data_IF_950629378789
#
_entry.id   IF_950629378789
#
_cell.length_a   1.000
_cell.length_b   1.000
_cell.length_c   1.000
_cell.angle_alpha   90.00
_cell.angle_beta   90.00
_cell.angle_gamma   90.00
#
_symmetry.space_group_name_H-M   'P 1'
#
loop_
_entity.id
_entity.type
_entity.pdbx_description
1 polymer ?
#
# COMPACT_ATOMS: atom_id res chain seq x y z
N UNK A 1 15.29 -21.69 56.23
CA UNK A 1 15.64 -20.34 56.53
C UNK A 1 16.69 -19.89 55.43
N UNK A 2 16.33 -18.67 54.89
CA UNK A 2 16.55 -18.22 53.52
C UNK A 2 18.36 -17.50 54.40
N UNK A 3 18.86 -18.26 52.94
CA UNK A 3 20.72 -18.07 53.19
C UNK A 3 20.58 -16.70 52.53
N UNK A 4 22.14 -15.94 52.54
CA UNK A 4 22.22 -14.88 52.02
C UNK A 4 24.16 -15.52 51.11
N UNK A 5 23.94 -15.73 49.73
CA UNK A 5 24.98 -15.55 49.02
C UNK A 5 25.65 -14.50 48.25
N UNK A 6 26.22 -14.21 47.50
CA UNK A 6 27.04 -13.41 46.64
C UNK A 6 27.67 -13.68 45.35
N UNK A 7 27.53 -13.26 44.36
CA UNK A 7 27.71 -13.47 42.57
C UNK A 7 29.06 -13.41 42.53
N UNK A 8 30.07 -14.44 42.00
CA UNK A 8 31.64 -13.85 41.94
C UNK A 8 31.47 -14.19 40.58
N UNK A 9 32.25 -13.11 39.22
CA UNK A 9 32.57 -13.71 37.86
C UNK A 9 31.30 -12.76 37.04
N UNK A 10 30.85 -12.84 36.32
CA UNK A 10 30.12 -12.41 35.30
C UNK A 10 28.75 -12.83 35.38
N UNK A 11 28.06 -12.00 35.03
CA UNK A 11 26.28 -12.11 34.76
C UNK A 11 26.24 -13.23 34.25
N UNK A 12 25.24 -13.98 34.55
CA UNK A 12 24.64 -15.29 34.20
C UNK A 12 25.44 -16.64 34.35
N UNK A 13 26.77 -16.50 35.31
CA UNK A 13 27.37 -17.36 35.55
C UNK A 13 28.49 -17.17 36.78
N UNK A 14 27.70 -16.89 38.01
CA UNK A 14 27.99 -16.65 39.08
C UNK A 14 28.28 -17.93 39.61
N UNK A 15 29.50 -17.72 40.36
CA UNK A 15 30.20 -18.57 41.10
C UNK A 15 29.91 -18.11 42.33
N UNK A 16 28.87 -18.68 43.18
CA UNK A 16 28.04 -18.15 44.69
C UNK A 16 28.43 -18.66 45.42
N UNK A 17 29.10 -17.61 46.54
CA UNK A 17 29.59 -17.72 48.01
C UNK A 17 28.90 -17.02 48.97
N UNK A 18 29.44 -17.87 50.03
CA UNK A 18 28.38 -16.78 51.36
C UNK A 18 29.40 -15.74 51.69
N UNK A 19 30.52 -14.99 51.01
CA UNK A 19 30.69 -14.08 51.38
C UNK A 19 30.91 -12.73 49.71
N UNK A 20 30.83 -11.85 50.17
CA UNK A 20 30.88 -10.80 49.00
C UNK A 20 30.49 -9.34 49.44
N UNK A 21 31.17 -8.34 48.62
CA UNK A 21 30.98 -7.22 48.83
C UNK A 21 29.54 -6.71 47.99
N UNK A 22 28.98 -5.57 49.01
CA UNK A 22 27.52 -5.29 48.54
C UNK A 22 27.58 -4.50 46.79
N UNK A 23 28.44 -3.84 47.01
CA UNK A 23 28.49 -3.11 45.82
C UNK A 23 29.43 -3.00 44.62
N UNK A 24 29.99 -4.55 44.74
CA UNK A 24 30.84 -5.46 43.57
C UNK A 24 29.79 -6.19 43.11
N UNK A 25 29.29 -7.33 44.15
CA UNK A 25 28.97 -8.89 44.44
C UNK A 25 27.15 -9.15 44.36
N UNK A 26 26.41 -8.84 42.95
CA UNK A 26 25.09 -9.15 43.33
C UNK A 26 24.55 -10.14 44.58
N UNK A 27 23.66 -9.98 45.33
CA UNK A 27 23.77 -10.04 46.43
C UNK A 27 22.28 -11.08 46.17
N UNK A 28 22.17 -12.58 47.01
CA UNK A 28 20.69 -13.15 46.72
C UNK A 28 20.94 -13.62 48.28
N UNK A 29 19.57 -13.68 48.66
CA UNK A 29 18.57 -13.94 49.93
C UNK A 29 17.63 -14.87 49.61
N UNK A 30 17.86 -16.48 50.27
CA UNK A 30 16.47 -16.48 49.94
C UNK A 30 16.77 -18.45 49.95
N UNK A 31 16.56 -19.24 49.34
CA UNK A 31 16.56 -21.10 49.33
C UNK A 31 17.96 -21.02 48.40
N UNK A 32 18.31 -22.31 49.30
CA UNK A 32 20.24 -22.64 48.63
C UNK A 32 19.85 -24.43 49.20
N UNK A 33 20.63 -24.77 47.88
CA UNK A 33 20.78 -26.14 47.88
C UNK A 33 22.18 -26.45 47.03
N UNK A 34 22.83 -27.15 47.60
CA UNK A 34 24.22 -27.27 46.98
C UNK A 34 24.88 -26.34 46.99
N UNK A 35 24.83 -25.15 47.95
CA UNK A 35 25.56 -24.04 47.97
C UNK A 35 25.18 -23.05 46.65
N UNK A 36 24.51 -23.19 46.27
CA UNK A 36 23.52 -22.27 44.84
C UNK A 36 22.18 -22.03 45.19
N UNK A 37 21.83 -21.13 44.91
CA UNK A 37 20.19 -20.54 44.62
C UNK A 37 19.43 -21.28 44.66
N UNK A 38 18.43 -22.26 45.04
CA UNK A 38 17.72 -22.91 44.37
C UNK A 38 16.29 -23.33 45.40
N UNK A 39 15.27 -23.00 44.79
CA UNK A 39 14.03 -22.37 45.51
C UNK A 39 13.47 -21.32 45.36
N UNK A 40 12.73 -20.50 46.28
CA UNK A 40 12.42 -18.79 46.12
C UNK A 40 13.68 -18.33 46.73
N UNK A 41 13.89 -17.04 46.00
CA UNK A 41 14.81 -15.80 46.30
C UNK A 41 14.73 -14.55 45.57
N UNK A 42 15.81 -13.95 46.76
CA UNK A 42 15.53 -12.71 45.93
C UNK A 42 17.15 -12.04 45.37
N UNK A 43 17.33 -11.69 44.96
CA UNK A 43 18.60 -10.99 44.13
C UNK A 43 18.75 -9.36 43.46
N UNK A 44 20.13 -8.66 44.18
CA UNK A 44 19.92 -6.94 43.97
C UNK A 44 21.32 -7.51 43.54
N UNK A 45 21.68 -6.90 42.13
CA UNK A 45 22.74 -7.00 41.21
C UNK A 45 23.36 -5.39 41.72
N UNK A 46 24.43 -5.19 41.69
CA UNK A 46 25.33 -3.98 42.15
C UNK A 46 24.75 -2.52 41.44
N UNK A 47 24.16 -2.78 40.18
CA UNK A 47 23.66 -1.63 39.27
C UNK A 47 22.12 -1.29 39.46
N UNK A 48 21.54 -1.81 40.77
CA UNK A 48 20.15 -1.51 41.36
C UNK A 48 19.45 -2.20 40.64
N UNK A 49 19.43 -3.44 39.90
CA UNK A 49 18.74 -4.44 39.40
C UNK A 49 18.25 -5.80 40.02
N UNK A 50 16.66 -6.15 40.36
CA UNK A 50 16.44 -6.98 41.42
C UNK A 50 15.64 -8.30 40.45
N UNK A 51 15.59 -9.00 41.00
CA UNK A 51 14.59 -10.16 40.63
C UNK A 51 14.24 -11.22 42.49
N UNK A 52 13.07 -11.56 42.05
CA UNK A 52 12.30 -12.04 43.30
C UNK A 52 11.89 -12.94 42.16
N UNK A 53 11.62 -14.35 42.63
CA UNK A 53 11.35 -15.41 42.08
C UNK A 53 11.94 -17.07 41.88
N UNK A 54 11.60 -17.95 41.64
CA UNK A 54 12.18 -19.10 41.33
C UNK A 54 13.56 -19.25 41.16
N UNK A 55 14.27 -20.21 42.02
CA UNK A 55 15.40 -20.41 41.31
C UNK A 55 15.61 -22.25 40.77
N UNK A 56 16.87 -22.40 39.79
CA UNK A 56 17.25 -24.03 40.26
C UNK A 56 18.78 -24.14 39.50
N UNK A 57 19.63 -24.74 40.44
CA UNK A 57 20.83 -24.52 40.18
C UNK A 57 21.74 -23.35 40.22
N UNK A 58 21.04 -22.29 40.96
CA UNK A 58 22.04 -20.92 40.75
C UNK A 58 21.32 -20.38 39.94
N UNK A 59 20.49 -20.47 38.75
CA UNK A 59 19.47 -19.55 37.54
C UNK A 59 18.25 -19.66 38.05
N UNK A 60 18.03 -18.20 37.24
CA UNK A 60 16.89 -17.79 37.30
C UNK A 60 15.50 -18.82 36.82
N UNK A 61 14.88 -19.63 37.63
CA UNK A 61 14.08 -20.62 36.30
C UNK A 61 12.67 -20.11 37.13
N UNK A 62 11.42 -20.63 36.52
CA UNK A 62 10.08 -20.75 36.66
C UNK A 62 9.22 -19.12 37.17
N UNK A 63 8.77 -18.92 37.91
CA UNK A 63 7.64 -17.99 37.96
C UNK A 63 8.95 -16.49 38.90
N UNK A 64 8.49 -15.53 37.94
CA UNK A 64 9.90 -14.65 38.79
C UNK A 64 9.40 -13.15 38.05
N UNK A 65 9.79 -12.20 38.90
CA UNK A 65 9.50 -10.45 38.92
C UNK A 65 11.06 -9.99 38.86
N UNK A 66 11.28 -8.92 37.80
CA UNK A 66 12.67 -8.37 37.50
C UNK A 66 12.23 -6.91 37.11
N UNK A 67 13.14 -6.09 38.06
CA UNK A 67 12.72 -4.82 37.52
C UNK A 67 14.50 -4.05 37.65
N UNK A 68 14.63 -3.38 36.70
CA UNK A 68 15.83 -2.65 36.50
C UNK A 68 15.52 -0.77 37.21
N UNK A 69 16.66 -0.37 37.24
CA UNK A 69 16.55 0.87 38.08
C UNK A 69 16.14 2.04 37.56
N UNK A 70 16.06 1.64 36.17
CA UNK A 70 15.50 2.68 34.82
C UNK A 70 14.26 2.59 34.98
N UNK A 71 13.53 1.47 35.21
CA UNK A 71 12.50 1.30 35.32
C UNK A 71 11.59 0.45 34.28
N UNK A 72 12.46 -0.44 33.78
CA UNK A 72 12.06 -1.84 33.35
C UNK A 72 11.57 -2.63 34.18
N UNK A 73 10.51 -3.35 33.87
CA UNK A 73 10.03 -4.62 34.68
C UNK A 73 9.63 -5.48 33.51
N UNK A 74 9.22 -7.06 34.54
CA UNK A 74 9.08 -7.80 33.27
C UNK A 74 8.66 -9.18 34.84
N UNK A 75 7.34 -9.58 34.85
CA UNK A 75 7.18 -10.28 35.61
C UNK A 75 6.44 -11.95 34.21
N UNK A 76 6.93 -12.89 34.61
CA UNK A 76 6.79 -14.16 34.17
C UNK A 76 7.59 -15.27 34.33
N UNK A 77 7.74 -16.14 33.24
CA UNK A 77 8.42 -17.15 33.20
C UNK A 77 9.67 -16.95 32.97
N UNK A 78 10.45 -17.94 33.74
CA UNK A 78 12.08 -17.86 33.25
C UNK A 78 13.01 -19.42 33.50
N UNK A 79 13.46 -19.37 32.66
CA UNK A 79 14.22 -20.65 32.30
C UNK A 79 15.65 -20.09 32.09
N UNK A 80 16.45 -20.84 32.41
CA UNK A 80 18.25 -21.45 32.64
C UNK A 80 18.26 -19.31 32.37
N UNK A 81 18.30 -18.69 33.44
CA UNK A 81 18.42 -17.61 33.92
C UNK A 81 17.91 -15.91 32.74
N UNK A 82 17.02 -16.75 32.15
CA UNK A 82 16.65 -15.73 30.68
C UNK A 82 14.75 -15.38 30.98
N UNK A 83 14.44 -14.60 30.05
CA UNK A 83 12.86 -14.59 29.73
C UNK A 83 12.27 -15.68 29.29
N UNK A 84 11.37 -16.62 29.60
CA UNK A 84 11.04 -17.25 29.01
C UNK A 84 9.60 -17.69 29.04
N UNK A 85 8.70 -18.83 27.68
CA UNK A 85 7.35 -19.02 28.39
C UNK A 85 6.54 -18.27 28.25
N UNK A 86 5.28 -17.73 29.45
CA UNK A 86 4.40 -16.57 29.28
C UNK A 86 4.50 -14.99 30.07
N UNK A 87 4.66 -14.16 29.37
CA UNK A 87 5.52 -12.99 30.40
C UNK A 87 4.63 -11.58 30.33
N UNK A 88 5.45 -10.82 30.89
CA UNK A 88 4.58 -9.51 30.81
C UNK A 88 5.91 -8.15 30.27
N UNK A 89 6.27 -7.70 30.16
CA UNK A 89 7.17 -6.20 30.03
C UNK A 89 6.92 -5.04 30.02
N UNK A 90 6.94 -4.68 30.97
CA UNK A 90 6.90 -2.83 30.47
C UNK A 90 8.11 -1.90 30.78
N UNK A 91 8.20 -1.32 30.10
CA UNK A 91 9.46 -0.03 29.76
C UNK A 91 9.26 1.00 30.19
N UNK A 92 10.25 1.76 30.48
CA UNK A 92 10.29 3.34 31.19
C UNK A 92 9.43 3.94 30.34
N UNK A 93 9.51 3.90 28.99
CA UNK A 93 8.65 4.99 28.09
C UNK A 93 6.61 4.43 28.06
N UNK A 94 6.53 2.95 28.96
CA UNK A 94 5.16 2.95 29.06
C UNK A 94 4.88 1.59 28.24
N UNK A 95 5.35 1.44 27.24
CA UNK A 95 5.49 0.11 26.46
C UNK A 95 4.88 -0.91 27.43
N UNK A 96 3.98 -1.64 26.83
CA UNK A 96 3.49 -2.61 27.39
C UNK A 96 3.63 -3.95 26.26
N UNK A 97 4.52 -5.19 27.02
CA UNK A 97 4.18 -6.41 25.85
C UNK A 97 3.77 -7.16 27.04
N UNK A 98 2.82 -8.58 26.60
CA UNK A 98 2.18 -9.25 26.81
C UNK A 98 2.08 -10.54 26.13
N UNK A 99 3.28 -11.54 26.44
CA UNK A 99 3.13 -12.94 25.10
C UNK A 99 4.07 -13.72 25.39
N UNK A 100 4.29 -14.04 24.39
CA UNK A 100 4.99 -15.65 24.59
C UNK A 100 6.52 -15.19 24.74
N UNK A 101 7.81 -15.78 25.65
CA UNK A 101 9.47 -15.23 25.63
C UNK A 101 10.03 -16.56 25.14
N UNK A 102 10.96 -16.37 24.20
CA UNK A 102 12.41 -17.54 24.31
C UNK A 102 13.62 -17.03 24.10
N UNK A 103 14.47 -17.42 25.04
CA UNK A 103 15.67 -16.96 24.84
C UNK A 103 15.78 -15.76 25.15
N UNK A 104 15.20 -14.81 25.85
CA UNK A 104 15.03 -13.75 26.29
C UNK A 104 14.50 -12.47 25.56
N UNK A 105 13.77 -12.75 24.06
CA UNK A 105 12.94 -12.08 23.41
C UNK A 105 11.88 -12.46 23.10
N UNK A 106 11.13 -11.66 22.97
CA UNK A 106 9.50 -11.74 22.58
C UNK A 106 8.94 -12.44 21.41
N UNK A 107 8.42 -13.95 21.65
CA UNK A 107 8.31 -14.99 20.66
C UNK A 107 6.77 -15.13 20.47
N UNK A 108 6.42 -16.24 19.40
CA UNK A 108 5.05 -16.66 19.46
C UNK A 108 3.97 -16.02 19.70
N UNK A 109 2.99 -16.20 19.83
CA UNK A 109 1.46 -15.39 20.46
C UNK A 109 1.96 -14.26 21.70
N UNK A 110 1.86 -12.42 21.03
CA UNK A 110 2.15 -11.75 21.84
C UNK A 110 1.37 -10.43 21.61
N UNK A 111 0.67 -9.57 22.17
CA UNK A 111 0.36 -8.25 22.07
C UNK A 111 1.06 -7.26 22.71
N UNK A 112 1.92 -6.26 22.01
CA UNK A 112 2.16 -5.11 22.78
C UNK A 112 1.38 -3.68 22.38
N UNK A 113 1.58 -2.65 23.02
CA UNK A 113 0.48 -1.65 23.37
C UNK A 113 1.66 -0.15 23.67
N UNK A 114 1.79 0.65 23.05
CA UNK A 114 2.56 1.81 23.39
C UNK A 114 1.39 3.02 23.68
N UNK A 115 1.70 3.78 24.88
CA UNK A 115 1.06 4.68 25.35
C UNK A 115 1.17 6.33 24.88
N UNK A 116 2.51 6.49 23.52
CA UNK A 116 2.40 7.51 22.96
C UNK A 116 2.71 7.52 21.50
N UNK A 117 1.69 7.91 20.73
CA UNK A 117 2.72 9.03 19.70
C UNK A 117 3.40 9.60 19.81
N UNK A 118 3.99 9.78 19.49
CA UNK A 118 5.15 10.77 19.83
C UNK A 118 5.25 11.97 20.59
N UNK A 119 5.76 12.22 21.85
CA UNK A 119 6.16 13.60 22.21
C UNK A 119 6.63 14.67 21.62
N UNK A 120 5.76 15.21 20.31
CA UNK A 120 6.48 16.54 20.24
C UNK A 120 5.65 17.61 20.87
N UNK A 121 6.00 18.96 21.09
CA UNK A 121 5.69 19.76 21.59
C UNK A 121 4.29 20.34 21.89
N UNK A 122 3.43 20.19 21.96
CA UNK A 122 1.87 20.71 21.82
C UNK A 122 0.78 19.79 21.87
N UNK A 123 -0.21 20.46 22.77
CA UNK A 123 -1.05 19.53 23.34
C UNK A 123 -1.63 18.71 22.18
N UNK A 124 -1.93 17.22 22.29
CA UNK A 124 -2.60 16.47 21.69
C UNK A 124 -3.10 14.76 21.97
N UNK A 125 -3.98 14.65 23.38
CA UNK A 125 -3.71 13.52 23.44
C UNK A 125 -4.59 12.49 22.76
N UNK A 126 -3.53 12.16 22.24
CA UNK A 126 -4.10 10.77 21.65
C UNK A 126 -4.64 9.29 22.31
N UNK A 127 -5.83 9.40 23.08
CA UNK A 127 -6.23 8.24 23.60
C UNK A 127 -5.85 6.89 23.46
N UNK A 128 -5.48 6.64 22.33
CA UNK A 128 -4.86 5.25 21.82
C UNK A 128 -3.88 4.97 21.28
N UNK A 129 -2.70 4.39 21.78
CA UNK A 129 -1.31 4.32 20.86
C UNK A 129 -1.53 3.11 20.42
N UNK A 130 -0.20 3.18 19.65
CA UNK A 130 -0.01 2.15 18.76
C UNK A 130 0.17 0.77 19.61
N UNK A 131 -1.10 -0.03 19.21
CA UNK A 131 -1.32 -1.80 19.25
C UNK A 131 -0.88 -2.99 18.29
N UNK A 132 -0.02 -3.74 18.92
CA UNK A 132 0.12 -4.71 18.27
C UNK A 132 -0.10 -5.87 18.65
N UNK A 133 -0.89 -6.79 18.05
CA UNK A 133 -1.66 -8.34 18.14
C UNK A 133 -1.11 -9.64 17.56
N UNK A 134 -0.29 -10.49 17.21
CA UNK A 134 0.31 -11.47 16.46
C UNK A 134 1.16 -11.42 16.68
N UNK A 135 1.63 -12.74 15.73
CA UNK A 135 2.85 -13.36 16.17
C UNK A 135 4.32 -12.50 16.14
N UNK A 136 5.42 -12.79 16.80
CA UNK A 136 6.69 -12.45 16.96
C UNK A 136 7.53 -13.16 16.94
N UNK A 137 8.65 -13.61 16.43
CA UNK A 137 9.93 -13.54 16.27
C UNK A 137 11.19 -12.94 16.49
N UNK A 138 11.89 -13.51 17.47
CA UNK A 138 13.64 -12.91 18.18
C UNK A 138 13.22 -11.46 18.20
N UNK A 139 11.74 -10.61 19.02
CA UNK A 139 11.76 -9.50 19.23
C UNK A 139 11.06 -8.45 18.18
N UNK A 140 10.80 -9.16 17.34
CA UNK A 140 10.06 -8.62 15.92
C UNK A 140 8.53 -9.16 15.73
N UNK A 141 7.72 -8.23 15.14
CA UNK A 141 6.33 -8.60 14.15
C UNK A 141 6.95 -9.69 13.01
N UNK A 142 6.02 -10.47 13.04
CA UNK A 142 6.25 -11.86 12.39
C UNK A 142 5.09 -12.38 12.38
N UNK A 143 4.77 -13.56 11.15
CA UNK A 143 3.52 -14.68 10.90
C UNK A 143 2.36 -12.94 10.62
N UNK A 144 1.15 -14.07 11.21
CA UNK A 144 0.27 -13.19 10.86
C UNK A 144 0.04 -12.13 12.21
N UNK A 145 -0.79 -10.82 11.99
CA UNK A 145 -0.18 -9.92 12.79
C UNK A 145 -1.23 -8.81 12.86
N UNK A 146 -2.22 -8.04 13.48
CA UNK A 146 -2.64 -6.86 13.21
C UNK A 146 -1.99 -5.34 14.28
N UNK A 147 -1.55 -4.29 13.21
CA UNK A 147 -1.15 -3.13 13.71
C UNK A 147 -2.47 -2.27 13.80
N UNK A 148 -2.65 -1.33 14.85
CA UNK A 148 -3.31 -0.29 15.26
C UNK A 148 -2.25 0.76 15.48
N UNK A 149 -2.31 2.09 13.98
CA UNK A 149 -1.61 3.04 14.84
C UNK A 149 -2.37 4.21 15.47
N UNK A 150 -1.67 5.27 16.26
CA UNK A 150 -2.34 6.16 17.07
C UNK A 150 -3.50 7.24 16.16
N UNK A 151 -3.21 7.20 14.75
CA UNK A 151 -4.25 7.64 14.13
C UNK A 151 -4.96 7.03 13.98
N UNK A 152 -6.05 5.66 13.96
CA UNK A 152 -6.92 4.99 13.45
C UNK A 152 -5.86 4.26 12.55
N UNK A 153 -5.60 4.11 11.54
CA UNK A 153 -4.85 3.44 10.83
C UNK A 153 -4.65 2.04 11.43
N UNK A 154 -5.27 0.80 10.29
CA UNK A 154 -5.12 -0.24 10.81
C UNK A 154 -4.48 -1.33 9.72
N UNK A 155 -3.51 -2.15 9.90
CA UNK A 155 -3.24 -2.90 8.79
C UNK A 155 -2.97 -4.38 9.74
N UNK A 156 -3.45 -4.94 9.01
CA UNK A 156 -4.29 -6.67 9.34
C UNK A 156 -3.75 -8.01 7.97
N UNK A 157 -2.62 -8.42 8.45
CA UNK A 157 -2.21 -9.42 7.74
C UNK A 157 -0.66 -10.12 7.39
N UNK A 158 -0.01 -10.03 7.15
CA UNK A 158 1.43 -11.09 6.77
C UNK A 158 2.34 -9.83 7.57
N UNK A 159 3.41 -10.16 8.03
CA UNK A 159 4.48 -9.41 8.64
C UNK A 159 5.86 -10.83 8.48
N UNK A 160 7.08 -9.63 8.61
CA UNK A 160 8.20 -10.56 8.06
C UNK A 160 9.13 -9.50 8.77
N UNK A 161 10.15 -9.94 9.71
CA UNK A 161 11.14 -8.80 10.66
C UNK A 161 11.10 -7.70 10.64
N UNK A 162 9.69 -7.67 11.03
CA UNK A 162 9.21 -6.38 11.56
C UNK A 162 8.73 -5.19 10.22
N UNK A 163 8.39 -6.07 9.01
CA UNK A 163 7.82 -5.16 8.02
C UNK A 163 6.60 -6.09 7.45
N UNK A 164 5.87 -5.21 6.90
CA UNK A 164 4.60 -5.78 5.88
C UNK A 164 4.74 -6.45 5.12
N UNK A 165 4.43 -7.67 4.75
CA UNK A 165 4.65 -9.08 3.94
C UNK A 165 3.97 -9.65 3.51
N UNK A 166 3.80 -10.17 2.39
CA UNK A 166 2.61 -11.72 1.73
C UNK A 166 1.35 -10.63 1.56
N UNK A 167 0.25 -11.25 2.19
CA UNK A 167 -0.73 -10.93 1.67
C UNK A 167 -1.57 -9.76 3.71
N UNK A 168 -2.22 -9.00 2.56
CA UNK A 168 -2.55 -8.06 3.87
C UNK A 168 -3.83 -6.60 3.58
N UNK A 169 -4.29 -5.89 4.27
CA UNK A 169 -5.49 -5.61 4.69
C UNK A 169 -4.89 -4.11 5.00
N UNK A 170 -5.12 -2.21 4.44
CA UNK A 170 -4.59 -1.66 4.97
C UNK A 170 -6.03 -0.38 4.95
N UNK A 171 -6.10 -0.40 6.22
CA UNK A 171 -7.67 0.48 6.17
C UNK A 171 -7.22 1.99 7.08
N UNK A 172 -7.06 3.13 5.99
CA UNK A 172 -6.60 4.15 6.84
C UNK A 172 -7.92 5.00 7.50
N UNK A 173 -7.50 5.79 8.48
CA UNK A 173 -8.28 6.31 9.52
C UNK A 173 -9.65 7.49 8.72
N UNK A 174 -9.10 7.71 7.35
CA UNK A 174 -9.79 8.37 6.39
C UNK A 174 -10.86 7.74 5.48
N UNK A 175 -10.56 6.98 5.66
CA UNK A 175 -12.25 5.39 5.08
C UNK A 175 -11.38 4.77 3.31
N UNK A 176 -10.01 4.91 3.06
CA UNK A 176 -9.59 4.68 2.35
C UNK A 176 -8.91 3.52 3.05
N UNK A 177 -8.93 2.48 1.42
CA UNK A 177 -8.69 0.53 1.93
C UNK A 177 -7.68 0.35 0.83
N UNK A 178 -6.63 -0.75 1.41
CA UNK A 178 -5.65 -1.50 0.31
C UNK A 178 -6.03 -2.87 1.02
N UNK A 179 -6.48 -3.77 -0.25
CA UNK A 179 -6.15 -5.31 -0.14
C UNK A 179 -5.33 -5.83 -1.30
N UNK A 180 -4.22 -6.66 -0.84
CA UNK A 180 -3.55 -6.96 -1.84
C UNK A 180 -2.06 -7.66 -0.94
N UNK A 181 -1.34 -7.68 -2.20
CA UNK A 181 0.34 -8.08 -1.66
C UNK A 181 1.22 -7.00 -0.88
N UNK A 182 1.85 -7.30 -0.40
CA UNK A 182 2.76 -6.38 0.66
C UNK A 182 4.57 -7.43 0.00
N UNK A 183 5.26 -5.95 0.17
CA UNK A 183 6.76 -6.64 -0.23
C UNK A 183 7.89 -5.60 0.61
N UNK A 184 8.47 -5.61 1.46
CA UNK A 184 9.15 -4.75 2.49
C UNK A 184 8.71 -3.83 2.66
N UNK A 185 7.23 -4.18 3.61
CA UNK A 185 6.56 -2.77 4.00
C UNK A 185 5.88 -1.61 2.64
N UNK A 186 5.70 -2.14 1.37
CA UNK A 186 5.09 -1.66 0.51
C UNK A 186 4.14 -2.06 -0.46
N UNK A 187 3.12 -1.54 -0.61
CA UNK A 187 2.46 -2.24 -1.99
C UNK A 187 2.57 -3.23 -2.70
N UNK A 188 2.46 -4.29 -3.40
CA UNK A 188 3.69 -4.96 -3.96
C UNK A 188 2.52 -6.15 -4.98
N UNK A 189 3.01 -6.40 -6.07
CA UNK A 189 1.96 -7.14 -6.90
C UNK A 189 0.34 -6.69 -6.81
N UNK A 190 -0.32 -7.64 -6.78
CA UNK A 190 -1.74 -7.71 -7.47
C UNK A 190 -2.55 -7.33 -5.99
N UNK A 191 -3.22 -6.24 -6.11
CA UNK A 191 -4.17 -5.87 -4.91
C UNK A 191 -5.18 -4.71 -5.60
N UNK A 192 -5.52 -4.56 -4.36
CA UNK A 192 -7.23 -3.65 -4.61
C UNK A 192 -6.98 -2.40 -3.32
N UNK A 193 -7.37 -0.88 -4.13
CA UNK A 193 -7.31 -0.05 -3.97
C UNK A 193 -8.51 0.24 -3.48
N UNK A 194 -9.08 0.91 -2.77
CA UNK A 194 -10.32 1.40 -2.31
C UNK A 194 -10.32 3.04 -1.56
N UNK A 195 -10.96 3.89 -2.72
CA UNK A 195 -10.80 5.60 -1.59
C UNK A 195 -12.23 5.66 -1.06
N UNK A 196 -12.40 6.35 -0.01
CA UNK A 196 -13.28 6.70 0.46
C UNK A 196 -14.54 7.43 -0.19
N UNK A 197 -13.92 8.03 -1.27
CA UNK A 197 -15.28 8.45 -2.12
C UNK A 197 -16.05 7.49 -2.79
N UNK A 198 -15.64 6.11 -3.13
CA UNK A 198 -15.45 5.03 -3.75
C UNK A 198 -15.07 4.82 -5.05
N UNK A 199 -14.06 5.67 -5.44
CA UNK A 199 -13.45 5.42 -6.49
C UNK A 199 -12.65 3.73 -6.06
N UNK A 200 -11.98 2.60 -7.12
CA UNK A 200 -11.19 1.96 -6.54
C UNK A 200 -10.91 1.50 -7.96
N UNK A 201 -9.22 1.29 -7.55
CA UNK A 201 -8.42 0.36 -8.40
C UNK A 201 -8.03 -1.07 -8.04
N UNK A 202 -8.21 -2.16 -8.94
CA UNK A 202 -7.92 -3.34 -9.14
C UNK A 202 -6.52 -3.63 -10.23
N UNK A 203 -5.36 -4.03 -9.39
CA UNK A 203 -4.92 -4.64 -10.72
C UNK A 203 -2.67 -4.70 -9.97
N UNK A 204 -2.16 -4.84 -10.52
CA UNK A 204 -0.31 -4.60 -9.89
C UNK A 204 0.21 -3.08 -9.37
N UNK A 205 0.49 -3.23 -8.68
CA UNK A 205 1.43 -2.55 -8.00
C UNK A 205 2.74 -2.41 -7.76
N UNK A 206 3.80 -1.95 -7.86
CA UNK A 206 5.14 -2.31 -8.26
C UNK A 206 5.96 -0.81 -7.12
N UNK A 207 6.33 -1.06 -6.23
CA UNK A 207 7.09 -0.31 -5.36
C UNK A 207 5.95 0.80 -4.40
N UNK A 208 5.03 0.57 -3.98
CA UNK A 208 3.68 1.28 -3.42
C UNK A 208 3.39 1.82 -4.44
N UNK A 209 3.15 1.74 -5.56
CA UNK A 209 2.33 2.72 -6.75
C UNK A 209 1.71 1.79 -7.94
N UNK A 210 0.85 2.26 -8.78
CA UNK A 210 0.23 1.52 -9.90
C UNK A 210 0.99 1.21 -10.87
N UNK A 211 0.65 -0.06 -11.25
CA UNK A 211 2.04 -0.35 -12.07
C UNK A 211 1.42 -1.78 -12.98
N UNK A 212 1.90 -2.22 -14.66
CA UNK A 212 1.43 -3.62 -15.07
C UNK A 212 -0.09 -3.32 -15.26
N UNK A 213 -1.36 -4.07 -15.28
CA UNK A 213 -2.42 -4.39 -16.03
C UNK A 213 -3.18 -3.95 -14.34
N UNK A 214 -4.41 -2.58 -14.54
CA UNK A 214 -5.09 -2.58 -14.00
C UNK A 214 -6.30 -2.14 -14.57
N UNK A 215 -7.29 -2.26 -13.47
CA UNK A 215 -8.54 -1.33 -14.08
C UNK A 215 -8.79 -0.60 -13.28
N UNK A 216 -9.23 1.06 -13.21
CA UNK A 216 -9.66 1.92 -12.19
C UNK A 216 -11.28 2.26 -12.32
N UNK A 217 -11.87 2.11 -11.52
CA UNK A 217 -13.77 2.73 -11.55
C UNK A 217 -13.39 4.21 -10.96
N UNK A 218 -13.76 5.25 -11.42
CA UNK A 218 -13.74 6.49 -10.78
C UNK A 218 -15.18 6.73 -9.91
N UNK A 219 -15.47 7.41 -8.99
CA UNK A 219 -16.92 7.61 -8.30
C UNK A 219 -18.24 8.36 -9.17
N UNK A 220 -17.47 9.00 -10.04
CA UNK A 220 -18.31 9.33 -11.22
C UNK A 220 -18.63 8.56 -12.53
N UNK A 221 -18.28 7.20 -12.14
CA UNK A 221 -18.84 6.11 -13.03
C UNK A 221 -17.81 6.18 -14.48
N UNK A 222 -16.76 7.02 -14.54
CA UNK A 222 -15.51 6.62 -15.27
C UNK A 222 -15.24 5.35 -15.39
N UNK A 223 -14.40 4.95 -16.39
CA UNK A 223 -13.93 3.67 -15.73
C UNK A 223 -12.22 3.65 -17.16
N UNK A 224 -11.23 3.17 -16.31
CA UNK A 224 -10.09 2.67 -17.05
C UNK A 224 -9.35 1.48 -16.72
N UNK A 225 -9.29 0.73 -18.11
CA UNK A 225 -8.94 -0.81 -18.10
C UNK A 225 -7.69 -0.82 -18.97
N UNK A 226 -6.33 -0.87 -18.90
CA UNK A 226 -4.70 -1.12 -18.88
C UNK A 226 -4.03 -1.03 -18.48
N UNK A 227 -2.97 -0.71 -19.16
CA UNK A 227 -1.78 -1.06 -18.29
C UNK A 227 -1.43 0.54 -17.92
N UNK A 228 -0.41 0.51 -16.54
CA UNK A 228 0.14 1.37 -15.73
C UNK A 228 1.59 1.45 -15.80
N UNK A 229 1.81 2.49 -15.13
CA UNK A 229 3.58 3.02 -15.12
C UNK A 229 3.51 4.04 -14.62
N UNK A 230 4.33 3.98 -13.05
CA UNK A 230 4.55 4.88 -12.16
C UNK A 230 3.51 5.53 -11.62
N UNK A 231 2.45 4.94 -11.45
CA UNK A 231 0.86 5.40 -11.18
C UNK A 231 0.03 5.85 -12.04
N UNK A 232 0.31 5.79 -13.31
CA UNK A 232 -0.31 6.88 -14.44
C UNK A 232 -0.78 5.90 -15.13
N UNK A 233 -2.13 6.15 -15.96
CA UNK A 233 -2.09 5.15 -17.10
C UNK A 233 -0.89 5.00 -18.36
N UNK A 234 -0.50 4.09 -18.75
CA UNK A 234 0.23 4.05 -19.85
C UNK A 234 0.10 2.98 -20.71
N UNK A 235 0.59 2.32 -21.74
CA UNK A 235 0.54 1.48 -22.86
C UNK A 235 -0.51 1.45 -23.33
N UNK A 236 -1.20 0.44 -23.63
CA UNK A 236 -2.51 0.10 -24.26
C UNK A 236 -3.42 0.23 -23.48
N UNK A 237 -4.64 0.77 -23.39
CA UNK A 237 -5.67 1.27 -22.62
C UNK A 237 -7.09 1.13 -23.05
N UNK A 238 -7.99 0.64 -22.53
CA UNK A 238 -9.77 1.07 -22.35
C UNK A 238 -10.16 2.42 -21.92
N UNK A 239 -10.52 3.72 -22.28
CA UNK A 239 -10.88 4.34 -21.49
C UNK A 239 -12.22 4.83 -20.92
N UNK A 240 -13.34 4.83 -20.24
CA UNK A 240 -15.35 4.58 -20.79
C UNK A 240 -14.97 6.25 -20.10
N UNK A 241 -15.87 6.96 -20.55
CA UNK A 241 -16.34 8.39 -20.12
C UNK A 241 -17.47 8.03 -19.09
N UNK A 242 -18.10 9.51 -18.72
CA UNK A 242 -19.45 9.31 -18.23
C UNK A 242 -20.70 8.96 -18.58
N UNK A 243 -20.59 9.97 -20.07
CA UNK A 243 -21.35 9.50 -20.92
C UNK A 243 -21.35 8.14 -21.85
N UNK A 244 -20.63 7.15 -21.37
CA UNK A 244 -20.92 5.95 -22.19
C UNK A 244 -19.86 5.99 -22.84
N UNK A 245 -19.33 6.79 -23.92
CA UNK A 245 -18.10 6.91 -24.76
C UNK A 245 -16.93 6.21 -24.66
N UNK A 246 -16.69 5.65 -24.87
CA UNK A 246 -15.59 4.55 -24.91
C UNK A 246 -14.12 4.93 -26.18
N UNK A 247 -13.07 5.43 -25.54
CA UNK A 247 -11.56 5.23 -26.28
C UNK A 247 -10.97 4.26 -25.86
N UNK A 248 -10.66 3.20 -26.84
CA UNK A 248 -9.62 2.47 -27.49
C UNK A 248 -8.12 2.81 -27.93
N UNK A 249 -6.77 2.88 -27.31
CA UNK A 249 -5.84 2.99 -27.86
C UNK A 249 -4.77 2.90 -26.88
N UNK A 250 -3.26 4.42 -27.29
CA UNK A 250 -2.63 4.48 -26.49
C UNK A 250 -2.55 5.37 -25.56
N UNK A 251 -1.64 5.57 -24.49
CA UNK A 251 -1.97 6.41 -23.12
C UNK A 251 -0.14 6.36 -23.09
N UNK A 252 0.21 7.56 -22.62
CA UNK A 252 1.59 7.92 -22.49
C UNK A 252 1.47 9.15 -20.94
N UNK A 253 1.88 8.57 -20.16
CA UNK A 253 1.75 9.36 -18.75
C UNK A 253 0.37 10.22 -17.75
N UNK A 254 -0.58 9.32 -18.43
CA UNK A 254 -2.19 9.49 -17.99
C UNK A 254 -2.57 10.33 -19.26
N UNK A 255 -2.17 10.46 -20.31
CA UNK A 255 -2.53 11.20 -21.23
C UNK A 255 -3.25 10.47 -22.95
N UNK A 256 -3.84 10.72 -23.54
CA UNK A 256 -4.40 9.83 -24.71
C UNK A 256 -3.63 10.48 -25.86
N UNK A 257 -2.69 9.00 -26.36
CA UNK A 257 -1.74 9.54 -27.52
C UNK A 257 -2.14 8.58 -28.73
N UNK A 258 -1.51 8.65 -29.75
CA UNK A 258 -1.58 8.05 -30.88
C UNK A 258 -3.07 8.20 -31.41
N UNK A 259 -3.52 6.78 -32.46
CA UNK A 259 -4.93 6.96 -32.97
C UNK A 259 -6.02 6.81 -31.97
N UNK A 260 -7.15 7.69 -32.08
CA UNK A 260 -7.93 7.37 -31.52
C UNK A 260 -9.72 6.65 -32.29
N UNK A 261 -9.71 5.87 -32.02
CA UNK A 261 -11.20 4.94 -32.23
C UNK A 261 -12.34 5.47 -31.06
N UNK A 262 -12.87 6.41 -31.36
CA UNK A 262 -14.27 6.59 -30.91
C UNK A 262 -15.41 6.19 -31.61
N UNK A 263 -16.44 5.44 -30.58
CA UNK A 263 -17.64 4.53 -30.66
C UNK A 263 -18.40 6.20 -30.41
N UNK A 264 -19.02 6.82 -31.68
CA UNK A 264 -20.05 7.23 -30.58
C UNK A 264 -21.05 7.20 -30.02
N UNK A 265 -21.66 7.91 -29.13
CA UNK A 265 -23.50 7.25 -28.62
C UNK A 265 -24.13 6.52 -29.79
N UNK A 266 -24.11 7.45 -31.40
CA UNK A 266 -24.95 7.21 -32.11
C UNK A 266 -24.33 6.37 -33.34
N UNK A 267 -23.39 5.55 -32.93
CA UNK A 267 -23.13 4.04 -33.42
C UNK A 267 -21.46 4.70 -34.73
N UNK A 268 -21.70 6.09 -34.46
CA UNK A 268 -20.21 6.17 -35.63
C UNK A 268 -18.84 6.39 -34.79
N UNK A 269 -18.01 5.87 -35.46
CA UNK A 269 -16.42 5.29 -35.36
C UNK A 269 -15.71 6.82 -35.98
N UNK A 270 -15.42 7.13 -35.11
CA UNK A 270 -14.10 8.30 -35.21
C UNK A 270 -12.51 8.02 -34.94
N UNK A 271 -11.53 7.83 -35.90
CA UNK A 271 -10.21 7.78 -35.67
C UNK A 271 -9.47 8.75 -35.97
N UNK A 272 -8.40 9.32 -35.43
CA UNK A 272 -7.46 10.65 -35.73
C UNK A 272 -6.47 10.04 -34.47
N UNK A 273 -5.38 10.90 -35.26
CA UNK A 273 -4.11 11.23 -33.76
C UNK A 273 -4.02 12.17 -33.24
N UNK A 274 -4.14 11.81 -32.06
CA UNK A 274 -3.98 13.24 -31.03
C UNK A 274 -2.25 12.93 -30.38
N UNK A 275 -1.92 14.20 -30.49
CA UNK A 275 -0.65 14.68 -29.63
C UNK A 275 -0.74 15.82 -28.61
N UNK A 276 -0.17 15.79 -27.62
CA UNK A 276 -0.18 17.20 -26.57
C UNK A 276 -1.64 17.64 -26.54
N UNK A 277 -2.63 16.82 -26.15
CA UNK A 277 -4.05 17.50 -26.39
C UNK A 277 -4.79 17.92 -27.04
N UNK A 278 -4.23 17.79 -27.90
CA UNK A 278 -4.36 18.39 -29.82
C UNK A 278 -4.90 17.39 -30.51
N UNK A 279 -5.80 17.79 -31.52
CA UNK A 279 -5.82 16.58 -32.28
C UNK A 279 -4.86 16.90 -33.76
N UNK A 280 -4.23 15.98 -34.17
CA UNK A 280 -3.21 15.93 -35.17
C UNK A 280 -3.55 14.93 -36.61
N UNK A 281 -3.54 16.07 -37.97
CA UNK A 281 -3.61 14.86 -38.83
C UNK A 281 -5.21 14.94 -39.24
N UNK A 282 -5.57 13.78 -40.27
CA UNK A 282 -7.15 14.29 -41.38
C UNK A 282 -7.28 12.99 -40.04
N UNK A 283 -8.73 13.11 -39.48
CA UNK A 283 -9.93 12.15 -38.86
C UNK A 283 -10.09 11.51 -39.54
N UNK A 284 -10.99 10.20 -39.36
CA UNK A 284 -11.46 9.12 -40.23
C UNK A 284 -12.64 9.38 -39.41
N UNK A 285 -13.79 9.58 -40.01
CA UNK A 285 -15.35 9.37 -39.48
C UNK A 285 -16.11 8.19 -39.95
N UNK A 286 -16.35 7.40 -39.68
CA UNK A 286 -17.49 6.18 -40.62
C UNK A 286 -18.84 6.28 -39.82
N UNK A 287 -19.61 6.97 -40.31
CA UNK A 287 -21.19 7.00 -40.00
C UNK A 287 -21.37 5.42 -40.23
N UNK A 288 -22.90 5.11 -39.06
CA UNK A 288 -23.50 3.94 -39.64
C UNK A 288 -24.03 3.68 -40.91
N UNK A 289 -24.42 4.71 -41.34
CA UNK A 289 -24.66 4.98 -42.66
C UNK A 289 -23.69 3.92 -43.38
N UNK A 290 -22.62 4.01 -43.45
CA UNK A 290 -21.69 3.53 -44.05
C UNK A 290 -21.05 4.02 -44.68
N UNK A 291 -21.63 5.82 -44.75
CA UNK A 291 -20.67 7.05 -45.23
C UNK A 291 -19.52 7.18 -43.99
N UNK A 292 -18.10 7.66 -45.08
CA UNK A 292 -17.00 7.66 -44.61
C UNK A 292 -16.50 9.36 -44.99
N UNK A 293 -15.93 9.96 -43.64
CA UNK A 293 -15.31 11.27 -43.93
C UNK A 293 -13.69 11.04 -43.69
N UNK A 294 -13.03 11.56 -44.23
CA UNK A 294 -11.70 11.96 -44.02
C UNK A 294 -11.04 13.53 -44.38
N UNK A 295 -10.87 13.69 -43.14
CA UNK A 295 -10.47 15.28 -43.42
C UNK A 295 -10.46 15.87 -41.73
N UNK A 296 -10.04 17.25 -41.61
CA UNK A 296 -9.84 18.26 -40.78
C UNK A 296 -11.23 18.21 -40.40
N UNK A 297 -11.20 18.88 -38.75
CA UNK A 297 -12.41 19.19 -38.07
C UNK A 297 -11.79 20.39 -37.49
N UNK A 298 -13.31 21.37 -37.40
CA UNK A 298 -12.29 22.75 -36.19
C UNK A 298 -14.16 22.26 -35.01
N UNK A 299 -13.62 21.61 -33.94
CA UNK A 299 -14.43 21.78 -32.80
C UNK A 299 -15.18 20.05 -33.48
N UNK A 300 -16.40 20.06 -33.64
CA UNK A 300 -17.17 18.95 -33.87
C UNK A 300 -17.46 18.88 -35.27
N UNK A 301 -17.42 20.22 -36.18
CA UNK A 301 -17.24 20.58 -37.60
C UNK A 301 -16.26 20.03 -38.83
N UNK A 302 -16.57 19.43 -39.53
CA UNK A 302 -15.59 19.52 -40.66
C UNK A 302 -15.37 20.65 -41.07
N UNK A 303 -14.01 20.81 -41.31
CA UNK A 303 -13.80 22.46 -41.45
C UNK A 303 -11.90 21.74 -42.57
N UNK A 304 -11.81 22.71 -42.91
CA UNK A 304 -9.77 23.04 -44.23
C UNK A 304 -10.72 21.25 -44.79
N UNK A 305 -9.57 21.14 -45.64
CA UNK A 305 -9.66 19.83 -46.65
C UNK A 305 -9.82 18.38 -46.23
N UNK A 306 -10.72 17.89 -47.07
CA UNK A 306 -11.74 16.83 -47.20
C UNK A 306 -12.32 15.89 -47.56
N UNK A 307 -12.40 14.85 -47.84
CA UNK A 307 -13.10 13.76 -48.58
C UNK A 307 -13.92 13.30 -47.98
N UNK A 308 -15.61 13.06 -48.45
CA UNK A 308 -16.61 12.71 -48.02
C UNK A 308 -17.07 11.22 -48.78
N UNK A 309 -17.10 10.40 -48.31
CA UNK A 309 -17.37 9.01 -49.72
C UNK A 309 -18.84 8.89 -49.06
N UNK A 310 -20.21 8.60 -49.78
CA UNK A 310 -20.63 8.27 -49.48
C UNK A 310 -21.17 6.17 -49.31
N UNK A 311 -22.13 5.88 -48.68
CA UNK A 311 -22.29 4.54 -48.76
C UNK A 311 -22.26 4.09 -50.01
N UNK A 312 -22.98 4.76 -51.11
CA UNK A 312 -23.39 4.36 -52.31
C UNK A 312 -21.73 4.24 -53.21
N UNK A 313 -20.73 4.62 -52.54
CA UNK A 313 -19.62 4.79 -53.37
C UNK A 313 -18.92 6.82 -54.18
N UNK A 314 -19.82 7.19 -54.03
CA UNK A 314 -19.76 8.61 -54.91
C UNK A 314 -19.19 9.41 -53.79
N UNK A 315 -18.19 10.34 -54.21
CA UNK A 315 -17.41 10.87 -53.12
C UNK A 315 -17.54 12.56 -53.59
N UNK A 316 -16.86 13.84 -52.43
CA UNK A 316 -16.75 14.58 -52.42
C UNK A 316 -15.11 15.27 -52.34
N UNK A 317 -14.62 15.61 -52.82
CA UNK A 317 -13.19 15.83 -52.60
C UNK A 317 -12.94 17.78 -52.46
N UNK A 318 -12.52 18.04 -51.14
CA UNK A 318 -12.19 19.56 -51.42
C UNK A 318 -12.08 20.46 -49.95
N UNK A 319 -12.75 21.51 -50.11
CA UNK A 319 -12.73 22.47 -48.87
C UNK A 319 -13.90 21.89 -48.03
N UNK A 320 -13.92 22.11 -46.73
CA UNK A 320 -15.42 22.13 -45.98
C UNK A 320 -15.02 23.57 -44.93
N UNK A 321 -16.38 23.92 -44.81
CA UNK A 321 -16.49 25.26 -44.10
C UNK A 321 -17.83 25.18 -43.02
N UNK A 322 -17.59 25.19 -41.53
CA UNK A 322 -18.33 24.83 -40.45
C UNK A 322 -19.70 23.27 -40.71
N UNK A 323 -19.01 22.97 -41.17
CA UNK A 323 -19.79 21.08 -41.82
C UNK A 323 -19.98 21.00 -43.03
N UNK A 324 -20.13 22.26 -43.74
CA UNK A 324 -20.94 22.64 -44.90
C UNK A 324 -19.50 22.07 -46.08
N UNK A 325 -19.94 21.71 -47.67
CA UNK A 325 -19.36 21.70 -48.15
C UNK A 325 -18.92 22.70 -49.02
N UNK A 326 -17.32 23.21 -49.34
CA UNK A 326 -17.35 24.98 -49.67
C UNK A 326 -16.57 24.74 -50.93
N UNK A 327 -15.12 24.61 -51.11
CA UNK A 327 -14.84 24.68 -52.48
C UNK A 327 -14.30 23.21 -53.12
N UNK A 328 -14.43 22.73 -53.97
CA UNK A 328 -14.39 20.86 -54.22
C UNK A 328 -14.78 20.66 -55.63
N UNK A 329 -14.73 19.38 -55.61
CA UNK A 329 -15.25 18.29 -56.75
C UNK A 329 -16.08 17.07 -56.26
N UNK A 330 -17.42 17.10 -56.88
CA UNK A 330 -18.03 15.85 -56.40
C UNK A 330 -18.15 14.85 -57.71
N UNK A 331 -17.77 13.34 -57.31
CA UNK A 331 -17.56 12.29 -58.26
C UNK A 331 -18.21 11.01 -58.09
N UNK A 332 -18.92 10.69 -58.91
CA UNK A 332 -19.66 9.60 -59.30
C UNK A 332 -18.77 8.49 -59.05
N UNK A 333 -19.07 7.24 -58.87
CA UNK A 333 -18.42 5.87 -58.34
C UNK A 333 -17.66 5.53 -59.97
N UNK A 334 -17.49 5.73 -60.45
CA UNK A 334 -16.65 5.26 -61.73
C UNK A 334 -15.57 6.53 -61.65
N UNK A 335 -15.38 6.95 -61.07
CA UNK A 335 -14.55 8.65 -60.70
C UNK A 335 -15.02 9.42 -62.04
N UNK A 336 -16.13 9.72 -62.71
CA UNK A 336 -16.39 10.90 -63.33
C UNK A 336 -16.62 11.72 -62.56
N UNK A 337 -16.99 13.26 -63.15
CA UNK A 337 -16.72 14.14 -62.25
C UNK A 337 -18.40 14.51 -62.31
N UNK A 338 -19.20 14.64 -61.33
CA UNK A 338 -20.55 15.09 -61.09
C UNK A 338 -21.00 16.18 -61.48
N UNK A 339 -19.79 16.76 -60.62
CA UNK A 339 -19.87 18.57 -60.64
C UNK A 339 -19.22 19.29 -59.37
N UNK A 340 -19.01 20.56 -59.87
CA UNK A 340 -18.22 21.48 -58.61
C UNK A 340 -19.15 22.09 -57.32
N UNK A 341 -18.42 22.65 -56.49
CA UNK A 341 -18.86 23.28 -55.43
C UNK A 341 -17.98 24.74 -55.33
N UNK A 342 -18.32 26.15 -55.38
CA UNK A 342 -17.79 26.88 -55.11
C UNK A 342 -18.19 28.05 -54.74
N UNK A 343 -17.60 28.53 -53.05
CA UNK A 343 -17.94 29.22 -52.17
C UNK A 343 -19.50 28.62 -51.61
N UNK A 344 -19.35 27.19 -51.47
CA UNK A 344 -21.04 26.59 -50.91
C UNK A 344 -21.98 26.44 -52.12
N UNK A 345 -22.04 26.70 -53.42
CA UNK A 345 -22.90 26.66 -54.29
C UNK A 345 -22.42 25.64 -55.32
N UNK A 346 -23.83 25.00 -55.92
CA UNK A 346 -23.46 24.01 -56.60
C UNK A 346 -23.11 24.59 -58.35
N UNK A 347 -22.56 24.53 -59.06
CA UNK A 347 -22.26 24.94 -60.12
C UNK A 347 -22.63 23.90 -61.12
N UNK A 348 -23.44 23.91 -61.94
CA UNK A 348 -23.98 22.99 -63.19
C UNK A 348 -22.76 23.01 -64.09
N UNK A 349 -21.99 21.80 -64.83
CA UNK A 349 -21.68 21.64 -66.09
C UNK A 349 -22.49 22.10 -67.05
#
# INVERSE_FOLDING_TARGET
>A
KGETLYGWGKCCDYVWKGFGEKDTNPKYKGEVENEVPNGIGFLISPNGSKYEGEWKNGEKNGQGKESSPYGDNYEGEFKDGVRHGLGTSILPDGRKYVGEWKDGKEHGQGKESSPYGSKNEGELTFPDGIKYEGEWKDGEYHGQGTLTLFNGDKYLGEWKDGVRHGQGSYTFSEGDKYIGKWKDGVRHGLGTYTWSDGQKYVGEFKDGVRHGLGTETFSDGRKYVGEWKDGKEHGQGTKTFTDGRKYVGEFKDGNITGQRILPLPDGDKNVGERKDHKEHGPLTITYLSGDKYVGELKGRNRNGQGTYTWSDGRKYEGEWKDGKRWNGTTYEIDGSIFGKIVNGKKIKQ
#
